data_IF_679585213309
#
_entry.id   IF_679585213309
#
_cell.length_a   1.000
_cell.length_b   1.000
_cell.length_c   1.000
_cell.angle_alpha   90.00
_cell.angle_beta   90.00
_cell.angle_gamma   90.00
#
_symmetry.space_group_name_H-M   'P 1'
#
loop_
_entity.id
_entity.type
_entity.pdbx_description
1 polymer ?
#
# COMPACT_ATOMS: atom_id res chain seq x y z
N UNK A 1 -21.91 26.14 4.73
CA UNK A 1 -21.51 25.31 5.52
C UNK A 1 -20.37 24.75 5.00
N UNK A 2 -18.91 24.19 4.89
CA UNK A 2 -18.22 23.63 4.24
C UNK A 2 -18.50 22.20 4.01
N UNK A 3 -18.82 21.88 2.94
CA UNK A 3 -18.59 20.26 2.64
C UNK A 3 -17.12 19.83 2.50
N UNK A 4 -16.94 18.80 3.94
CA UNK A 4 -15.31 17.91 3.86
C UNK A 4 -15.62 16.47 3.09
N UNK A 5 -16.95 16.39 1.97
CA UNK A 5 -16.90 14.57 1.80
C UNK A 5 -15.96 14.86 0.64
N UNK A 6 -15.63 15.36 0.03
CA UNK A 6 -14.84 14.95 -1.23
C UNK A 6 -13.51 14.87 0.02
N UNK A 7 -13.22 15.69 0.37
CA UNK A 7 -11.65 15.06 1.63
C UNK A 7 -11.99 13.79 2.30
N UNK A 8 -12.48 13.42 2.55
CA UNK A 8 -12.89 12.48 3.44
C UNK A 8 -12.99 11.04 2.70
N UNK A 9 -13.21 11.24 1.52
CA UNK A 9 -12.96 10.39 0.21
C UNK A 9 -11.54 10.46 -0.15
N UNK A 10 -11.32 11.38 -0.02
CA UNK A 10 -9.43 12.02 -0.55
C UNK A 10 -8.94 11.08 0.51
N UNK A 11 -9.44 11.02 1.75
CA UNK A 11 -8.70 10.40 2.78
C UNK A 11 -8.91 8.98 3.20
N UNK A 12 -9.56 8.58 2.54
CA UNK A 12 -9.96 7.26 2.68
C UNK A 12 -9.54 6.57 1.48
N UNK A 13 -9.07 7.41 0.70
CA UNK A 13 -8.56 6.91 -0.99
C UNK A 13 -6.87 6.42 -0.39
N UNK A 14 -6.57 7.19 1.06
CA UNK A 14 -4.76 7.20 1.19
C UNK A 14 -4.66 6.10 2.12
N UNK A 15 -6.08 5.93 2.17
CA UNK A 15 -6.21 4.46 3.36
C UNK A 15 -5.70 2.96 2.52
N UNK A 16 -6.97 3.00 1.64
CA UNK A 16 -7.01 2.33 0.96
C UNK A 16 -5.96 1.38 0.28
N UNK A 17 -5.02 3.01 -0.80
CA UNK A 17 -3.87 2.39 -1.03
C UNK A 17 -2.82 2.10 -0.22
N UNK A 18 -2.88 2.44 1.21
CA UNK A 18 -1.57 2.24 2.01
C UNK A 18 -1.96 0.75 2.50
N UNK A 19 -3.29 0.44 2.78
CA UNK A 19 -3.35 -1.27 2.49
C UNK A 19 -3.57 -2.10 1.56
N UNK A 20 -3.53 -1.73 0.66
CA UNK A 20 -2.67 -2.74 -0.73
C UNK A 20 -1.72 -2.34 -1.03
N UNK A 21 -0.60 -1.65 -0.70
CA UNK A 21 0.79 -1.65 -0.29
C UNK A 21 0.94 -2.56 0.78
N UNK A 22 0.54 -3.07 1.89
CA UNK A 22 0.90 -3.49 3.13
C UNK A 22 0.75 -4.62 2.96
N UNK A 23 -0.66 -5.12 2.12
CA UNK A 23 -0.80 -6.67 1.35
C UNK A 23 0.36 -7.22 0.78
N UNK A 24 1.09 -6.46 -0.16
CA UNK A 24 2.24 -6.80 -0.65
C UNK A 24 3.57 -7.18 0.20
N UNK A 25 3.33 -6.90 0.86
CA UNK A 25 4.37 -6.78 2.27
C UNK A 25 4.68 -8.00 2.77
N UNK A 26 5.90 -9.04 2.33
CA UNK A 26 5.60 -10.80 2.59
C UNK A 26 5.78 -10.69 4.60
N UNK A 27 5.58 -11.24 4.60
CA UNK A 27 5.08 -11.58 6.61
C UNK A 27 5.27 -12.90 6.79
N UNK A 28 6.00 -13.85 5.49
CA UNK A 28 6.84 -15.26 6.17
C UNK A 28 5.54 -15.81 5.77
N UNK A 29 4.88 -16.28 5.18
CA UNK A 29 3.46 -16.82 4.75
C UNK A 29 3.86 -16.86 2.84
N UNK A 30 3.78 -17.95 2.29
CA UNK A 30 3.55 -17.77 1.18
C UNK A 30 1.92 -17.05 0.59
N UNK A 31 2.01 -16.32 0.29
CA UNK A 31 0.47 -15.84 -0.33
C UNK A 31 0.34 -15.86 -1.97
N UNK A 32 -0.68 -15.60 -2.39
CA UNK A 32 -0.90 -15.36 -4.34
C UNK A 32 -0.93 -13.84 -4.16
N UNK A 33 -0.93 -13.55 -3.44
CA UNK A 33 -0.95 -11.96 -3.70
C UNK A 33 0.89 -11.58 -3.38
N UNK A 34 1.47 -12.11 -3.41
CA UNK A 34 3.04 -11.72 -3.29
C UNK A 34 3.48 -11.69 -4.72
N UNK A 35 3.22 -12.09 -5.93
CA UNK A 35 2.82 -12.62 -7.03
C UNK A 35 2.06 -11.30 -7.85
N UNK A 36 1.88 -10.35 -7.07
CA UNK A 36 0.34 -9.30 -8.24
C UNK A 36 1.19 -8.88 -8.35
N UNK A 37 2.31 -8.38 -8.43
CA UNK A 37 3.35 -7.54 -9.08
C UNK A 37 3.89 -7.39 -10.12
N UNK A 38 3.95 -9.10 -10.53
CA UNK A 38 4.72 -9.71 -11.41
C UNK A 38 3.89 -9.01 -12.67
N UNK A 39 4.37 -8.77 -13.77
CA UNK A 39 3.68 -8.75 -15.44
C UNK A 39 4.77 -9.81 -16.14
N UNK A 40 3.61 -10.50 -16.68
CA UNK A 40 3.95 -11.13 -17.69
C UNK A 40 3.35 -11.09 -19.21
N UNK A 41 5.02 -10.77 -20.17
CA UNK A 41 3.93 -10.62 -21.61
C UNK A 41 3.26 -11.67 -22.02
N UNK A 42 2.36 -11.47 -22.55
CA UNK A 42 1.49 -12.14 -22.87
C UNK A 42 0.86 -11.37 -24.20
N UNK A 43 0.52 -12.27 -25.38
CA UNK A 43 0.02 -12.10 -26.61
C UNK A 43 -0.13 -10.39 -27.11
N UNK A 44 1.71 -9.91 -26.64
CA UNK A 44 2.07 -8.96 -26.91
C UNK A 44 1.52 -7.79 -26.26
N UNK A 45 1.22 -8.43 -24.78
CA UNK A 45 1.32 -7.00 -24.19
C UNK A 45 1.27 -7.89 -22.47
N UNK A 46 1.50 -6.52 -21.39
CA UNK A 46 2.20 -6.96 -20.38
C UNK A 46 1.42 -7.14 -19.37
N UNK A 47 0.71 -8.20 -18.60
CA UNK A 47 -0.68 -8.77 -18.13
C UNK A 47 0.03 -9.14 -16.74
N UNK A 48 -0.78 -8.62 -15.92
CA UNK A 48 -0.69 -9.38 -14.51
C UNK A 48 -0.55 -10.72 -14.66
N UNK A 49 0.03 -11.49 -13.78
CA UNK A 49 0.17 -13.25 -13.55
C UNK A 49 -0.73 -13.75 -13.40
N UNK A 50 -1.94 -13.02 -12.49
CA UNK A 50 -3.16 -13.61 -12.21
C UNK A 50 -4.18 -13.92 -13.33
N UNK A 51 -3.80 -12.86 -14.22
CA UNK A 51 -4.42 -12.61 -15.71
C UNK A 51 -4.50 -13.69 -16.42
N UNK A 52 -2.80 -14.51 -16.91
CA UNK A 52 -2.40 -15.10 -17.64
C UNK A 52 -2.85 -16.74 -17.76
N UNK A 53 -3.98 -17.09 -17.97
CA UNK A 53 -4.43 -17.99 -18.03
C UNK A 53 -3.51 -19.68 -18.75
N UNK A 54 -2.22 -18.61 -20.15
CA UNK A 54 -1.65 -19.75 -21.07
C UNK A 54 -0.17 -18.63 -21.21
N UNK A 55 0.60 -18.78 -20.40
CA UNK A 55 1.73 -18.20 -20.61
C UNK A 55 2.57 -19.08 -20.50
N UNK A 56 3.68 -19.49 -20.99
CA UNK A 56 5.02 -20.13 -21.45
C UNK A 56 5.62 -20.72 -19.49
N UNK A 57 5.46 -21.65 -19.25
CA UNK A 57 5.83 -21.63 -18.00
C UNK A 57 7.39 -20.94 -17.76
N UNK A 58 8.73 -21.09 -18.49
CA UNK A 58 10.08 -20.24 -19.07
C UNK A 58 9.34 -18.88 -18.97
N UNK A 59 8.42 -18.50 -19.38
CA UNK A 59 8.31 -17.02 -19.40
C UNK A 59 8.18 -16.16 -17.68
N UNK A 60 7.31 -16.75 -16.87
CA UNK A 60 6.53 -16.70 -15.99
C UNK A 60 8.09 -17.38 -14.57
N UNK A 61 8.80 -17.89 -14.94
CA UNK A 61 9.89 -18.28 -13.96
C UNK A 61 10.57 -17.01 -14.13
N UNK A 62 10.44 -16.50 -15.71
CA UNK A 62 11.91 -15.41 -15.39
C UNK A 62 11.70 -14.17 -14.89
N UNK A 63 10.12 -13.64 -14.84
CA UNK A 63 9.79 -13.19 -14.74
C UNK A 63 9.73 -12.50 -12.89
N UNK A 64 9.76 -13.86 -12.13
CA UNK A 64 9.37 -14.18 -11.08
C UNK A 64 11.14 -13.86 -10.53
N UNK A 65 11.64 -14.72 -11.52
CA UNK A 65 13.14 -14.17 -10.79
C UNK A 65 13.59 -12.94 -11.24
N UNK A 66 13.22 -11.87 -11.69
CA UNK A 66 13.79 -11.12 -12.71
C UNK A 66 13.44 -10.02 -10.92
N UNK A 67 12.06 -10.12 -10.30
CA UNK A 67 11.82 -9.28 -9.52
C UNK A 67 12.79 -9.44 -8.29
N UNK A 68 13.51 -8.67 -7.91
CA UNK A 68 14.70 -8.49 -7.24
C UNK A 68 13.67 -8.03 -5.48
N UNK A 69 12.78 -7.70 -5.57
CA UNK A 69 11.71 -7.10 -4.23
C UNK A 69 11.30 -8.89 -3.47
N UNK A 70 11.11 -9.66 -4.41
CA UNK A 70 10.84 -10.82 -3.99
C UNK A 70 11.77 -11.66 -3.46
N UNK A 71 13.06 -11.79 -4.42
CA UNK A 71 14.09 -12.93 -4.03
C UNK A 71 13.53 -14.29 -3.89
N UNK A 72 12.85 -14.29 -4.81
CA UNK A 72 12.72 -16.00 -4.98
C UNK A 72 13.01 -16.38 -5.78
N UNK A 73 13.43 -18.10 -5.68
CA UNK A 73 13.93 -18.81 -6.95
C UNK A 73 12.90 -19.92 -7.46
N UNK A 74 11.93 -19.76 -8.20
CA UNK A 74 11.21 -20.65 -9.00
C UNK A 74 12.12 -21.66 -9.30
N UNK A 75 11.22 -22.54 -9.26
CA UNK A 75 11.60 -24.17 -9.66
C UNK A 75 10.64 -24.67 -10.68
N UNK A 76 10.88 -24.63 -11.70
CA UNK A 76 10.06 -25.48 -13.03
C UNK A 76 9.76 -26.99 -13.37
N UNK A 77 8.80 -27.49 -13.26
CA UNK A 77 9.09 -29.25 -14.10
C UNK A 77 8.56 -29.49 -15.71
N UNK A 78 8.33 -28.03 -16.06
CA UNK A 78 7.54 -28.32 -17.17
C UNK A 78 6.22 -28.37 -17.06
N UNK A 79 5.52 -28.75 -15.84
CA UNK A 79 4.18 -28.44 -16.08
C UNK A 79 3.72 -27.51 -14.61
N UNK A 80 4.20 -27.39 -13.80
CA UNK A 80 3.85 -26.91 -12.40
C UNK A 80 5.13 -25.82 -11.88
N UNK A 81 5.01 -24.62 -11.72
CA UNK A 81 6.18 -23.60 -11.27
C UNK A 81 5.95 -24.21 -9.62
N UNK A 82 7.22 -24.22 -8.62
CA UNK A 82 7.16 -24.15 -7.59
C UNK A 82 8.01 -23.07 -7.48
N UNK A 83 7.27 -22.48 -6.34
CA UNK A 83 8.14 -21.33 -5.74
C UNK A 83 8.30 -21.23 -4.60
N UNK A 84 9.66 -22.25 -4.04
CA UNK A 84 9.80 -21.85 -2.54
C UNK A 84 10.13 -21.09 -1.61
N UNK A 85 9.10 -20.82 -0.65
CA UNK A 85 9.30 -19.51 0.41
C UNK A 85 9.57 -19.45 1.28
N UNK A 86 11.18 -19.50 1.34
CA UNK A 86 11.75 -19.65 2.71
C UNK A 86 11.34 -18.95 3.26
N UNK A 87 11.83 -19.60 5.12
CA UNK A 87 11.21 -18.53 6.24
C UNK A 87 12.37 -17.16 6.19
N UNK A 88 11.56 -16.11 6.68
CA UNK A 88 12.36 -14.88 6.73
C UNK A 88 13.08 -15.54 8.38
N UNK A 89 14.50 -14.55 7.90
CA UNK A 89 15.79 -14.16 9.09
C UNK A 89 15.47 -13.19 9.94
N UNK A 90 15.79 -13.16 10.85
CA UNK A 90 15.03 -12.11 11.92
C UNK A 90 15.54 -10.77 11.76
N UNK A 91 16.71 -10.82 11.06
CA UNK A 91 17.84 -9.45 9.97
C UNK A 91 16.18 -8.92 9.38
N UNK A 92 16.14 -9.64 8.42
CA UNK A 92 14.82 -9.82 7.28
C UNK A 92 14.19 -9.13 7.23
N UNK A 93 13.35 -9.82 8.87
CA UNK A 93 12.20 -9.60 9.01
C UNK A 93 12.16 -7.70 9.64
N UNK A 94 13.52 -7.40 10.25
CA UNK A 94 13.79 -5.84 10.71
C UNK A 94 13.84 -5.20 9.40
N UNK A 95 14.65 -5.50 8.38
CA UNK A 95 14.78 -4.69 7.50
C UNK A 95 13.22 -4.33 6.62
N UNK A 96 12.24 -5.13 6.84
CA UNK A 96 11.08 -5.43 6.25
C UNK A 96 10.33 -4.55 6.78
N UNK A 97 10.45 -4.45 7.70
CA UNK A 97 9.65 -3.07 8.92
C UNK A 97 10.20 -1.86 8.63
N UNK A 98 11.51 -1.85 8.35
CA UNK A 98 12.10 -0.43 8.32
C UNK A 98 11.63 -0.21 6.82
N UNK A 99 11.59 -0.59 5.63
CA UNK A 99 10.81 -0.32 4.41
C UNK A 99 9.52 -0.22 4.64
N UNK A 100 8.94 -0.83 4.87
CA UNK A 100 6.99 -0.37 5.33
C UNK A 100 6.93 0.82 6.12
N UNK A 101 8.06 1.03 7.05
CA UNK A 101 7.56 2.51 8.09
C UNK A 101 7.93 3.45 7.05
N UNK A 102 9.12 3.42 5.89
CA UNK A 102 8.85 4.20 5.10
C UNK A 102 7.58 4.95 4.67
N UNK A 103 6.67 3.91 4.07
CA UNK A 103 5.63 3.72 3.33
C UNK A 103 4.15 4.82 4.07
N UNK A 104 4.80 4.77 5.52
CA UNK A 104 3.61 4.85 6.55
C UNK A 104 4.11 6.57 6.57
N UNK A 105 5.31 7.05 6.22
CA UNK A 105 5.68 8.50 6.30
C UNK A 105 5.35 9.36 4.79
N UNK A 106 5.02 8.00 3.83
CA UNK A 106 4.59 8.84 2.10
C UNK A 106 3.13 8.85 2.68
N UNK A 107 2.75 8.05 3.27
CA UNK A 107 1.14 7.93 3.69
C UNK A 107 0.63 9.07 4.58
N UNK A 108 1.42 9.52 5.42
CA UNK A 108 1.13 10.53 6.26
C UNK A 108 1.58 12.06 5.35
N UNK A 109 2.40 12.21 5.13
CA UNK A 109 2.39 13.38 3.93
C UNK A 109 1.83 13.59 2.98
N UNK A 110 0.86 12.43 2.14
CA UNK A 110 -0.45 12.41 1.43
C UNK A 110 -1.59 12.90 2.20
N UNK A 111 -1.77 12.92 3.77
CA UNK A 111 -2.74 12.85 4.65
C UNK A 111 -2.58 14.35 4.63
N UNK A 112 -1.14 14.69 5.26
CA UNK A 112 -0.79 16.30 5.24
C UNK A 112 -0.82 17.28 4.27
N UNK A 113 -0.72 16.54 2.46
CA UNK A 113 -1.33 17.51 1.78
C UNK A 113 -2.49 17.91 1.52
N UNK A 114 -3.50 16.80 1.37
CA UNK A 114 -4.58 16.89 1.61
C UNK A 114 -5.53 17.54 2.64
N UNK A 115 -5.08 17.60 3.63
CA UNK A 115 -5.77 18.85 4.88
C UNK A 115 -5.33 20.28 4.00
N UNK A 116 -3.63 20.65 4.04
CA UNK A 116 -3.62 21.61 3.78
C UNK A 116 -3.97 22.05 2.51
N UNK A 117 -4.89 21.27 1.44
CA UNK A 117 -5.46 21.78 0.17
C UNK A 117 -6.74 22.21 1.03
N UNK A 118 -7.42 21.41 1.58
CA UNK A 118 -8.62 21.69 2.05
C UNK A 118 -8.84 23.01 3.14
N UNK A 119 -7.77 23.17 3.92
CA UNK A 119 -7.33 24.43 4.70
C UNK A 119 -7.93 26.02 3.58
N UNK A 120 -6.77 25.20 2.57
CA UNK A 120 -6.49 27.07 1.51
C UNK A 120 -7.71 26.58 0.82
N UNK A 121 -8.52 25.83 0.49
CA UNK A 121 -10.02 26.03 -0.25
C UNK A 121 -11.13 26.68 0.92
N UNK A 122 -10.96 26.31 2.07
CA UNK A 122 -11.88 27.18 2.89
C UNK A 122 -11.48 28.23 3.42
N UNK A 123 -10.30 28.76 3.06
CA UNK A 123 -9.70 30.43 3.18
C UNK A 123 -10.22 31.09 2.06
N UNK A 124 -10.13 30.54 0.72
CA UNK A 124 -10.83 31.24 -0.33
C UNK A 124 -12.27 31.64 -0.35
N UNK A 125 -13.02 30.57 0.28
CA UNK A 125 -14.27 31.23 0.62
C UNK A 125 -14.31 32.34 1.28
N UNK A 126 -14.92 33.88 0.78
CA UNK A 126 -14.65 34.72 1.09
C UNK A 126 -16.33 34.83 2.10
N UNK A 127 -17.36 34.32 1.43
CA UNK A 127 -18.57 35.01 2.45
C UNK A 127 -19.25 33.32 3.62
N UNK A 128 -17.70 32.98 3.46
CA UNK A 128 -17.97 32.27 5.30
C UNK A 128 -17.78 33.12 6.69
N UNK A 129 -18.56 32.61 7.38
CA UNK A 129 -18.08 33.54 8.89
C UNK A 129 -17.16 33.03 9.31
N UNK A 130 -16.39 33.80 9.86
CA UNK A 130 -15.03 33.31 10.58
C UNK A 130 -15.12 32.08 11.72
N UNK A 131 -16.37 32.59 12.31
CA UNK A 131 -16.97 31.12 13.01
C UNK A 131 -17.16 29.74 12.29
N UNK A 132 -17.18 29.74 11.23
CA UNK A 132 -17.72 28.60 10.59
C UNK A 132 -16.31 28.29 9.93
N UNK A 133 -15.57 29.23 9.56
CA UNK A 133 -14.29 28.82 9.08
C UNK A 133 -13.10 28.48 10.34
N UNK A 134 -13.31 28.68 11.52
CA UNK A 134 -12.31 27.59 12.76
C UNK A 134 -13.65 26.32 12.79
N UNK A 135 -14.46 26.35 12.64
CA UNK A 135 -15.29 25.16 12.84
C UNK A 135 -14.65 24.22 11.77
N UNK A 136 -14.58 24.71 10.46
CA UNK A 136 -14.39 23.47 9.86
C UNK A 136 -12.69 23.00 9.55
N UNK A 137 -11.98 24.12 10.20
CA UNK A 137 -10.49 23.71 10.46
C UNK A 137 -9.96 22.75 11.49
N UNK A 138 -11.11 22.90 12.55
CA UNK A 138 -11.09 22.17 13.39
C UNK A 138 -11.63 20.82 13.10
N UNK A 139 -12.72 19.94 12.03
CA UNK A 139 -13.28 19.57 11.69
C UNK A 139 -11.97 18.81 10.51
N UNK A 140 -11.47 19.48 10.11
CA UNK A 140 -10.34 18.72 9.06
C UNK A 140 -9.76 18.52 9.95
N UNK A 141 -8.61 19.18 11.26
CA UNK A 141 -7.60 18.44 11.82
C UNK A 141 -8.14 17.10 12.53
N UNK A 142 -9.11 17.19 13.47
CA UNK A 142 -9.53 16.25 13.47
C UNK A 142 -9.50 14.84 12.46
N UNK A 143 -9.86 14.89 11.42
CA UNK A 143 -10.34 14.41 10.18
C UNK A 143 -8.96 13.31 10.24
N UNK A 144 -7.90 14.67 10.05
CA UNK A 144 -6.59 14.23 9.62
C UNK A 144 -5.71 13.61 10.58
N UNK A 145 -6.22 13.75 11.98
CA UNK A 145 -5.59 13.05 13.26
C UNK A 145 -6.21 11.19 12.92
N UNK A 146 -7.63 11.13 13.03
CA UNK A 146 -8.59 9.76 12.75
C UNK A 146 -7.82 9.07 11.99
N UNK A 147 -7.22 9.36 10.92
CA UNK A 147 -7.03 8.57 9.30
C UNK A 147 -5.65 8.41 9.55
N UNK A 148 -4.61 9.37 10.38
CA UNK A 148 -2.94 9.05 10.89
C UNK A 148 -3.15 8.31 12.18
N UNK A 149 -4.43 8.07 12.85
CA UNK A 149 -4.38 7.07 14.04
C UNK A 149 -4.80 5.35 13.25
N UNK A 150 -5.44 5.55 11.94
CA UNK A 150 -5.74 4.53 11.39
C UNK A 150 -4.41 3.93 10.77
N UNK A 151 -3.61 4.62 10.20
CA UNK A 151 -2.58 3.96 9.35
C UNK A 151 -1.34 3.77 10.16
N UNK A 152 -1.31 4.21 11.88
CA UNK A 152 -0.23 4.10 12.46
C UNK A 152 -0.82 2.34 13.05
N UNK A 153 -2.49 2.13 13.74
CA UNK A 153 -2.94 0.45 13.85
C UNK A 153 -2.29 -0.07 12.61
N UNK A 154 -2.81 -0.31 11.46
CA UNK A 154 -2.86 -0.87 10.21
C UNK A 154 -1.34 -1.24 10.28
N UNK A 155 0.07 -0.45 10.03
CA UNK A 155 1.29 -0.66 10.10
C UNK A 155 1.45 -1.64 11.58
N UNK A 156 0.88 -1.04 12.87
CA UNK A 156 1.49 -1.97 14.16
C UNK A 156 0.53 -3.39 13.76
N UNK A 157 -0.43 -3.76 13.69
CA UNK A 157 -1.03 -4.90 13.26
C UNK A 157 0.12 -5.51 12.27
N UNK A 158 0.56 -4.85 10.97
CA UNK A 158 1.71 -5.42 10.14
C UNK A 158 2.88 -5.77 10.86
N UNK A 159 2.97 -4.87 11.53
CA UNK A 159 4.73 -5.33 11.88
C UNK A 159 4.70 -6.42 12.95
N UNK A 160 3.56 -6.40 14.05
CA UNK A 160 3.33 -7.74 14.32
C UNK A 160 3.24 -8.92 14.19
N UNK A 161 2.55 -9.05 12.63
CA UNK A 161 2.32 -10.17 11.78
C UNK A 161 3.80 -10.70 10.90
N UNK A 162 4.46 -9.41 10.83
CA UNK A 162 6.00 -9.70 10.37
C UNK A 162 6.97 -10.29 11.22
N UNK A 163 6.84 -9.81 12.59
CA UNK A 163 7.22 -10.40 13.79
C UNK A 163 7.41 -11.50 14.36
N UNK A 164 6.21 -11.71 13.86
CA UNK A 164 5.58 -13.44 14.38
C UNK A 164 6.58 -14.39 14.00
N UNK A 165 7.03 -15.40 14.67
CA UNK A 165 7.63 -16.35 14.46
C UNK A 165 6.77 -17.62 14.14
#
# INVERSE_FOLDING_TARGET
MFDNTEYKIAFQAVIDRFQQELKKVRTGRAHPDMLSSIKVEAYGQYMPLNQVANVTIAGISNAIRADQTLNLNPADDGRVIRVPVPPLTEERRKEIVKTTSQKIEEAKVALRKIRDDARKELKSIEDLSEDIKKRSEKEIDDLTKDFSAKIDELFKAKEAEIMKI
#
